data_IF_226196299024
#
_entry.id   IF_226196299024
#
_cell.length_a   1.000
_cell.length_b   1.000
_cell.length_c   1.000
_cell.angle_alpha   90.00
_cell.angle_beta   90.00
_cell.angle_gamma   90.00
#
_symmetry.space_group_name_H-M   'P 1'
#
loop_
_entity.id
_entity.type
_entity.pdbx_description
1 polymer ?
#
# COMPACT_ATOMS: atom_id res chain seq x y z
N UNK A 1 -70.67 54.20 17.80
CA UNK A 1 -69.80 53.59 17.19
C UNK A 1 -69.16 52.04 18.60
N UNK A 2 -69.54 51.16 18.47
CA UNK A 2 -68.84 50.06 19.09
C UNK A 2 -68.35 49.26 18.96
N UNK A 3 -67.01 49.07 20.25
CA UNK A 3 -65.91 48.06 19.38
C UNK A 3 -66.34 46.68 19.62
N UNK A 4 -66.06 45.96 18.03
CA UNK A 4 -66.12 44.63 18.30
C UNK A 4 -65.35 44.09 19.06
N UNK A 5 -65.36 43.03 19.94
CA UNK A 5 -64.53 41.95 20.48
C UNK A 5 -63.62 41.03 19.54
N UNK A 6 -61.96 41.22 19.43
CA UNK A 6 -61.36 40.58 18.75
C UNK A 6 -61.15 38.99 19.66
N UNK A 7 -61.73 38.17 19.06
CA UNK A 7 -61.60 36.53 19.54
C UNK A 7 -60.11 36.39 19.17
N UNK A 8 -59.07 36.46 20.77
CA UNK A 8 -57.82 36.21 19.98
C UNK A 8 -58.23 34.34 20.70
N UNK A 9 -57.35 33.48 19.52
CA UNK A 9 -57.58 32.09 19.81
C UNK A 9 -56.63 32.21 21.26
N UNK A 10 -56.85 30.88 22.08
CA UNK A 10 -55.74 30.68 23.11
C UNK A 10 -54.72 29.47 22.76
N UNK A 11 -53.49 29.89 22.64
CA UNK A 11 -52.35 28.69 22.48
C UNK A 11 -52.59 27.21 22.76
N UNK A 12 -52.60 26.32 21.76
CA UNK A 12 -53.09 24.91 21.78
C UNK A 12 -51.44 24.15 22.58
N UNK A 13 -51.39 24.75 23.95
CA UNK A 13 -50.20 24.09 24.84
C UNK A 13 -49.62 22.47 24.30
N UNK A 14 -50.79 21.79 24.42
CA UNK A 14 -50.43 20.46 23.98
C UNK A 14 -49.48 20.21 22.27
N UNK A 15 -49.61 20.72 21.51
CA UNK A 15 -48.82 20.67 19.96
C UNK A 15 -47.54 21.31 20.30
N UNK A 16 -47.23 22.62 20.72
CA UNK A 16 -46.03 22.85 21.47
C UNK A 16 -45.21 21.79 22.08
N UNK A 17 -45.20 21.10 23.14
CA UNK A 17 -44.27 19.82 23.62
C UNK A 17 -44.37 18.67 23.03
N UNK A 18 -45.24 18.32 21.95
CA UNK A 18 -45.15 17.26 20.93
C UNK A 18 -43.81 17.70 19.47
N UNK A 19 -43.74 18.83 19.70
CA UNK A 19 -42.99 19.69 18.56
C UNK A 19 -41.47 19.50 19.32
N UNK A 20 -41.23 20.08 19.91
CA UNK A 20 -40.44 19.75 20.65
C UNK A 20 -40.03 18.67 21.00
N UNK A 21 -41.04 17.84 21.76
CA UNK A 21 -40.19 16.03 21.73
C UNK A 21 -40.00 15.58 20.25
N UNK A 22 -40.61 16.10 19.45
CA UNK A 22 -40.06 15.11 17.83
C UNK A 22 -38.87 15.80 17.60
N UNK A 23 -38.40 16.95 18.03
CA UNK A 23 -37.30 18.01 17.43
C UNK A 23 -36.43 17.33 18.34
N UNK A 24 -36.29 16.86 19.70
CA UNK A 24 -35.01 16.48 20.72
C UNK A 24 -35.15 14.78 20.01
N UNK A 25 -36.49 14.16 19.53
CA UNK A 25 -35.64 13.08 19.39
C UNK A 25 -34.98 13.15 17.80
N UNK A 26 -35.24 14.03 17.08
CA UNK A 26 -34.27 13.60 15.62
C UNK A 26 -33.12 14.65 15.83
N UNK A 27 -33.09 15.48 16.97
CA UNK A 27 -31.56 15.89 17.20
C UNK A 27 -30.61 14.61 17.87
N UNK A 28 -31.74 13.90 18.64
CA UNK A 28 -30.63 12.53 19.88
C UNK A 28 -29.99 11.72 17.98
N UNK A 29 -30.84 11.27 16.98
CA UNK A 29 -30.78 10.73 16.60
C UNK A 29 -29.49 11.11 15.05
N UNK A 30 -29.66 12.44 15.11
CA UNK A 30 -28.70 13.01 13.70
C UNK A 30 -27.37 13.34 14.83
N UNK A 31 -27.39 13.43 15.90
CA UNK A 31 -26.32 13.81 16.76
C UNK A 31 -25.43 12.41 16.62
N UNK A 32 -26.06 11.07 16.68
CA UNK A 32 -25.15 9.57 17.26
C UNK A 32 -24.91 9.43 15.78
N UNK A 33 -25.80 9.52 15.05
CA UNK A 33 -24.95 8.94 13.53
C UNK A 33 -23.43 10.07 12.86
N UNK A 34 -23.72 11.34 13.92
CA UNK A 34 -22.81 12.20 13.20
C UNK A 34 -21.45 11.54 14.30
N UNK A 35 -21.44 11.42 15.56
CA UNK A 35 -20.91 10.54 16.17
C UNK A 35 -19.98 9.45 15.84
N UNK A 36 -21.25 8.59 15.39
CA UNK A 36 -20.63 7.26 14.83
C UNK A 36 -19.54 7.26 13.13
N UNK A 37 -19.81 8.40 12.45
CA UNK A 37 -19.46 8.90 11.05
C UNK A 37 -18.02 9.54 11.30
N UNK A 38 -17.70 10.26 12.53
CA UNK A 38 -16.71 10.42 12.86
C UNK A 38 -15.92 9.98 13.39
N UNK A 39 -16.08 8.60 14.52
CA UNK A 39 -15.26 8.07 14.96
C UNK A 39 -15.30 6.57 13.70
N UNK A 40 -16.16 6.49 12.95
CA UNK A 40 -15.27 5.64 11.72
C UNK A 40 -14.33 6.36 10.62
N UNK A 41 -14.50 7.32 10.72
CA UNK A 41 -13.75 8.41 10.19
C UNK A 41 -12.01 8.70 11.00
N UNK A 42 -11.91 8.42 11.91
CA UNK A 42 -10.62 8.35 12.41
C UNK A 42 -10.36 7.34 12.71
N UNK A 43 -11.13 6.56 13.12
CA UNK A 43 -10.23 4.38 12.97
C UNK A 43 -9.97 4.27 11.10
N UNK A 44 -10.94 4.75 10.34
CA UNK A 44 -10.32 4.42 9.07
C UNK A 44 -8.86 5.45 8.12
N UNK A 45 -8.31 6.46 9.36
CA UNK A 45 -7.91 7.30 8.72
C UNK A 45 -6.51 6.65 9.60
N UNK A 46 -6.83 6.35 10.73
CA UNK A 46 -5.64 5.48 11.44
C UNK A 46 -5.23 3.89 10.91
N UNK A 47 -6.18 3.48 10.41
CA UNK A 47 -5.99 2.09 9.11
C UNK A 47 -5.30 2.32 7.88
N UNK A 48 -5.58 3.39 7.74
CA UNK A 48 -4.47 4.54 6.43
C UNK A 48 -3.27 4.40 6.86
N UNK A 49 -2.97 5.27 7.72
CA UNK A 49 -1.58 5.76 7.95
C UNK A 49 -0.30 4.21 8.60
N UNK A 50 -1.24 3.11 8.96
CA UNK A 50 -0.52 2.20 9.22
C UNK A 50 -0.20 1.22 8.07
N UNK A 51 -0.89 1.54 6.79
CA UNK A 51 -0.70 0.64 5.79
C UNK A 51 0.00 1.59 4.81
N UNK A 52 -0.32 2.84 5.03
CA UNK A 52 1.36 3.95 4.52
C UNK A 52 2.53 3.90 4.60
N UNK A 53 2.60 3.05 6.26
CA UNK A 53 3.72 2.91 6.78
C UNK A 53 4.34 1.77 6.49
N UNK A 54 3.32 0.76 6.49
CA UNK A 54 3.30 -0.63 5.41
C UNK A 54 4.38 -0.66 4.65
N UNK A 55 3.65 0.26 3.67
CA UNK A 55 4.08 -0.05 2.36
C UNK A 55 5.16 1.03 2.09
N UNK A 56 5.45 1.58 2.67
CA UNK A 56 7.01 2.20 2.43
C UNK A 56 8.08 1.53 3.32
N UNK A 57 7.88 0.89 4.50
CA UNK A 57 8.54 -0.34 4.58
C UNK A 57 9.30 -1.26 3.84
N UNK A 58 7.85 -1.73 3.14
CA UNK A 58 8.08 -3.01 2.51
C UNK A 58 8.99 -2.62 0.98
N UNK A 59 8.43 -1.45 0.55
CA UNK A 59 9.42 -0.58 -0.69
C UNK A 59 10.85 -0.03 -0.31
N UNK A 60 10.67 0.37 1.19
CA UNK A 60 12.49 0.56 1.60
C UNK A 60 13.18 -1.12 1.53
N UNK A 61 12.57 -2.00 1.93
CA UNK A 61 13.00 -3.72 2.76
C UNK A 61 13.59 -4.11 0.99
N UNK A 62 12.80 -3.48 -0.12
CA UNK A 62 12.92 -4.76 -1.04
C UNK A 62 14.09 -3.58 -2.05
N UNK A 63 14.02 -2.62 -2.07
CA UNK A 63 14.93 -1.44 -2.67
C UNK A 63 16.44 -1.96 -1.86
N UNK A 64 16.73 -2.11 -0.57
CA UNK A 64 17.79 -2.34 -0.17
C UNK A 64 18.16 -3.78 -0.69
N UNK A 65 17.67 -4.96 -0.78
CA UNK A 65 17.55 -6.21 -1.56
C UNK A 65 18.17 -6.09 -2.98
N UNK A 66 17.15 -5.25 -3.71
CA UNK A 66 17.57 -4.80 -4.78
C UNK A 66 19.15 -3.98 -5.13
N UNK A 67 19.19 -3.36 -4.23
CA UNK A 67 20.88 -2.59 -4.36
C UNK A 67 21.80 -3.41 -4.18
N UNK A 68 22.02 -4.27 -3.04
CA UNK A 68 22.71 -4.90 -2.81
C UNK A 68 23.21 -6.55 -3.57
N UNK A 69 21.45 -6.78 -3.73
CA UNK A 69 21.61 -7.56 -4.62
C UNK A 69 21.16 -9.26 -3.97
N UNK A 70 20.10 -9.94 -4.32
CA UNK A 70 19.65 -10.75 -3.64
C UNK A 70 20.40 -12.09 -3.18
N UNK A 71 21.44 -12.50 -4.32
CA UNK A 71 22.41 -13.91 -3.62
C UNK A 71 23.13 -12.88 -2.07
N UNK A 72 23.56 -11.76 -2.48
CA UNK A 72 24.73 -10.98 -1.35
C UNK A 72 24.21 -10.75 -0.12
N UNK A 73 22.41 -10.82 -0.24
CA UNK A 73 21.55 -9.75 0.85
C UNK A 73 22.24 -10.66 2.38
N UNK A 74 21.58 -11.68 2.32
CA UNK A 74 21.68 -12.66 3.71
C UNK A 74 23.01 -12.71 4.26
N UNK A 75 23.84 -12.41 3.67
CA UNK A 75 25.49 -12.43 4.67
C UNK A 75 25.48 -11.07 4.80
N UNK A 76 25.31 -10.02 4.26
CA UNK A 76 25.13 -8.40 4.47
C UNK A 76 24.43 -7.97 5.21
N UNK A 77 22.82 -8.28 5.27
CA UNK A 77 21.71 -7.67 6.03
C UNK A 77 21.02 -8.94 6.83
N UNK A 78 20.45 -8.84 8.17
CA UNK A 78 19.30 -9.55 8.85
C UNK A 78 18.14 -9.72 8.04
N UNK A 79 18.07 -10.87 8.25
CA UNK A 79 16.65 -11.77 7.10
C UNK A 79 15.33 -11.43 7.92
N UNK A 80 15.62 -10.73 9.21
CA UNK A 80 14.23 -10.54 10.29
C UNK A 80 14.78 -9.36 11.03
N UNK A 81 13.98 -8.50 11.31
CA UNK A 81 14.26 -7.82 13.00
C UNK A 81 13.56 -6.46 13.04
N UNK A 82 13.47 -5.86 13.72
CA UNK A 82 12.55 -4.74 13.80
C UNK A 82 12.83 -3.33 12.80
N UNK A 83 11.75 -2.75 12.59
CA UNK A 83 11.95 -1.55 12.02
C UNK A 83 12.89 -0.53 12.79
N UNK A 84 13.29 0.54 11.60
CA UNK A 84 14.18 1.64 12.33
C UNK A 84 12.69 2.78 11.87
N UNK A 85 13.50 3.77 12.56
CA UNK A 85 12.57 5.48 11.81
C UNK A 85 12.27 5.27 11.04
N UNK A 86 10.99 5.69 10.67
CA UNK A 86 9.55 5.58 10.80
C UNK A 86 8.72 4.43 11.36
N UNK A 87 9.50 3.33 11.04
CA UNK A 87 8.92 2.30 11.30
C UNK A 87 8.95 1.09 12.60
N UNK A 88 9.39 1.63 13.49
CA UNK A 88 9.32 1.04 15.24
C UNK A 88 8.01 0.26 15.59
N UNK A 89 6.71 0.66 15.05
CA UNK A 89 6.04 0.14 15.08
C UNK A 89 5.56 -1.42 14.27
N UNK A 90 6.75 -1.85 13.39
CA UNK A 90 6.31 -3.29 12.87
C UNK A 90 8.06 -4.21 13.20
N UNK A 91 7.64 -5.43 12.96
CA UNK A 91 8.56 -6.34 12.40
C UNK A 91 8.82 -6.62 11.35
N UNK A 92 10.12 -6.93 10.81
CA UNK A 92 9.92 -7.48 9.18
C UNK A 92 10.91 -9.23 9.40
N UNK A 93 10.33 -9.35 8.23
CA UNK A 93 11.33 -10.93 7.82
C UNK A 93 10.93 -10.81 6.07
N UNK A 94 12.71 -10.81 5.45
CA UNK A 94 12.74 -11.34 3.82
C UNK A 94 12.75 -12.36 4.11
N UNK A 95 12.50 -13.12 2.79
CA UNK A 95 12.65 -14.24 2.14
C UNK A 95 13.16 -14.30 0.48
N UNK A 96 14.47 -15.07 0.58
CA UNK A 96 15.12 -14.76 -0.57
C UNK A 96 15.43 -16.36 -0.98
N UNK A 97 14.79 -16.63 -2.68
CA UNK A 97 14.25 -17.91 -2.88
C UNK A 97 15.52 -17.81 -4.20
N UNK A 98 16.29 -19.10 -4.17
CA UNK A 98 17.30 -19.00 -5.57
C UNK A 98 16.42 -20.23 -6.96
N UNK A 99 15.45 -19.46 -7.68
CA UNK A 99 14.89 -20.80 -9.00
C UNK A 99 16.36 -21.47 -9.61
N UNK A 100 17.55 -20.48 -9.88
CA UNK A 100 18.92 -20.82 -10.57
C UNK A 100 18.97 -20.61 -11.60
N UNK A 101 20.09 -21.07 -12.10
CA UNK A 101 20.97 -19.96 -13.12
C UNK A 101 19.99 -19.59 -14.45
N UNK A 102 19.80 -18.47 -14.44
CA UNK A 102 19.08 -17.73 -15.78
C UNK A 102 17.74 -17.11 -15.25
N UNK A 103 17.31 -17.57 -13.99
CA UNK A 103 15.73 -17.28 -13.25
C UNK A 103 16.24 -16.55 -12.59
N UNK A 104 15.11 -15.08 -12.26
CA UNK A 104 15.30 -14.30 -11.17
C UNK A 104 15.12 -14.79 -10.08
N UNK A 105 15.39 -14.41 -8.94
CA UNK A 105 15.51 -14.66 -7.44
C UNK A 105 14.19 -14.14 -7.19
N UNK A 106 13.11 -15.34 -6.33
CA UNK A 106 11.98 -14.67 -5.43
C UNK A 106 12.15 -13.44 -4.26
N UNK A 107 11.67 -12.72 -3.80
CA UNK A 107 11.94 -12.03 -2.91
C UNK A 107 10.76 -11.86 -2.30
N UNK A 108 10.36 -12.21 -1.15
CA UNK A 108 9.30 -11.90 -0.44
C UNK A 108 9.69 -11.06 1.01
N UNK A 109 9.18 -9.54 0.49
CA UNK A 109 8.92 -9.06 2.37
C UNK A 109 8.03 -9.00 3.34
N UNK A 110 8.21 -9.36 3.82
CA UNK A 110 6.85 -9.19 5.24
C UNK A 110 6.84 -8.28 6.19
N UNK A 111 6.04 -7.88 6.32
CA UNK A 111 6.06 -6.79 7.84
C UNK A 111 4.76 -6.73 8.39
N UNK A 112 5.07 -6.77 10.03
CA UNK A 112 3.82 -7.01 11.09
C UNK A 112 3.84 -6.18 11.90
N UNK A 113 3.05 -5.42 12.36
CA UNK A 113 2.71 -4.42 12.77
C UNK A 113 2.19 -5.15 14.26
N UNK A 114 2.60 -4.46 15.59
CA UNK A 114 2.05 -4.43 17.05
C UNK A 114 1.00 -5.08 16.93
N UNK A 115 0.01 -4.85 16.22
CA UNK A 115 -1.60 -5.02 15.99
C UNK A 115 -1.75 -6.76 15.80
N UNK A 116 -0.53 -6.97 15.34
CA UNK A 116 -0.60 -8.69 15.12
C UNK A 116 -1.25 -8.52 13.42
N UNK A 117 -1.26 -7.49 13.09
CA UNK A 117 -1.36 -7.52 11.32
C UNK A 117 -0.79 -7.40 10.61
N UNK A 118 -0.30 -8.49 9.79
CA UNK A 118 0.74 -8.49 8.48
C UNK A 118 0.47 -7.97 7.03
N UNK A 119 1.56 -7.35 6.15
CA UNK A 119 1.37 -6.72 5.41
C UNK A 119 2.69 -8.13 4.17
N UNK A 120 2.87 -8.10 3.20
CA UNK A 120 3.47 -8.93 2.60
C UNK A 120 3.30 -8.76 1.24
N UNK A 121 4.92 -8.41 0.08
CA UNK A 121 5.24 -8.15 -0.72
C UNK A 121 6.25 -8.68 -1.49
N UNK A 122 5.52 -9.52 -2.88
CA UNK A 122 6.83 -10.51 -3.61
C UNK A 122 6.63 -10.03 -4.83
N UNK A 123 7.90 -10.19 -5.08
CA UNK A 123 8.47 -9.95 -6.33
C UNK A 123 9.74 -10.42 -7.09
N UNK A 124 10.21 -10.30 -7.92
CA UNK A 124 11.00 -10.88 -8.94
C UNK A 124 12.40 -9.76 -9.16
N UNK A 125 13.63 -10.84 -8.59
CA UNK A 125 14.85 -9.73 -8.60
C UNK A 125 15.98 -10.10 -9.58
N UNK A 126 16.24 -9.76 -10.48
CA UNK A 126 17.22 -10.38 -11.27
C UNK A 126 19.22 -10.26 -10.20
N UNK A 127 19.34 -11.39 -10.74
CA UNK A 127 21.03 -11.36 -10.20
C UNK A 127 22.06 -10.48 -10.86
N UNK A 128 22.11 -9.67 -9.57
CA UNK A 128 23.61 -8.53 -10.04
C UNK A 128 24.74 -9.29 -10.72
N UNK A 129 24.46 -8.98 -12.03
CA UNK A 129 25.73 -8.53 -13.15
C UNK A 129 27.01 -8.15 -12.39
N UNK A 130 28.17 -8.97 -12.14
CA UNK A 130 29.25 -8.18 -11.74
C UNK A 130 29.96 -7.23 -12.29
N UNK A 131 31.30 -6.84 -12.32
CA UNK A 131 31.65 -5.14 -12.79
C UNK A 131 32.29 -5.79 -14.13
N UNK A 132 31.87 -7.15 -14.36
CA UNK A 132 33.21 -8.12 -15.63
C UNK A 132 31.75 -7.00 -16.95
N UNK A 133 33.31 -5.97 -18.30
CA UNK A 133 32.40 -5.43 -19.07
C UNK A 133 31.68 -6.38 -19.55
N UNK A 134 30.35 -5.67 -20.32
CA UNK A 134 29.27 -6.13 -21.00
C UNK A 134 29.93 -7.04 -22.22
N UNK A 135 30.02 -8.46 -22.30
CA UNK A 135 30.72 -9.12 -23.60
C UNK A 135 30.67 -7.95 -25.03
N UNK A 136 31.91 -7.65 -26.01
CA UNK A 136 31.45 -7.24 -27.17
C UNK A 136 30.62 -8.44 -27.97
N UNK A 137 28.90 -7.39 -28.28
CA UNK A 137 27.99 -8.33 -28.68
C UNK A 137 28.09 -7.89 -30.49
N UNK A 138 29.11 -6.83 -30.60
CA UNK A 138 29.52 -6.97 -32.36
C UNK A 138 29.81 -8.47 -32.38
N UNK A 139 29.61 -8.35 -34.02
CA UNK A 139 30.37 -10.14 -34.73
C UNK A 139 31.83 -9.19 -34.79
N UNK A 140 32.63 -10.67 -34.85
CA UNK A 140 34.41 -10.10 -34.59
C UNK A 140 34.12 -9.88 -36.40
N UNK A 141 34.18 -10.60 -37.25
CA UNK A 141 33.69 -10.55 -38.89
C UNK A 141 32.65 -9.60 -39.17
N UNK A 142 32.95 -8.50 -40.39
CA UNK A 142 31.05 -8.41 -40.79
C UNK A 142 30.51 -9.74 -41.32
N UNK A 143 29.29 -9.56 -41.23
CA UNK A 143 28.57 -10.73 -41.71
C UNK A 143 28.66 -10.48 -43.39
N UNK A 144 29.28 -11.31 -43.38
CA UNK A 144 29.22 -11.80 -45.19
C UNK A 144 27.83 -12.74 -45.36
N UNK A 145 27.19 -11.83 -47.18
CA UNK A 145 25.82 -12.32 -47.15
C UNK A 145 26.06 -13.05 -48.60
N UNK A 146 26.89 -12.49 -49.14
CA UNK A 146 27.10 -12.96 -50.57
C UNK A 146 27.87 -14.51 -50.54
N UNK A 147 28.81 -14.85 -49.91
CA UNK A 147 29.54 -16.14 -49.36
C UNK A 147 28.16 -16.85 -48.76
N UNK A 148 27.76 -16.46 -48.37
CA UNK A 148 26.34 -17.24 -47.22
C UNK A 148 25.26 -17.76 -48.48
N UNK A 149 25.19 -16.79 -49.68
CA UNK A 149 24.59 -17.20 -51.18
C UNK A 149 25.08 -18.34 -52.05
N UNK A 150 26.76 -17.90 -51.90
CA UNK A 150 27.09 -18.97 -53.13
C UNK A 150 26.91 -20.25 -52.03
N UNK A 151 27.42 -20.49 -50.70
CA UNK A 151 27.20 -21.96 -50.31
C UNK A 151 25.60 -22.31 -50.17
N UNK A 152 24.57 -21.87 -50.24
CA UNK A 152 23.12 -22.20 -50.58
C UNK A 152 22.72 -22.33 -51.56
N UNK A 153 23.54 -21.89 -52.56
CA UNK A 153 22.52 -22.10 -54.28
C UNK A 153 23.59 -23.07 -54.90
N UNK A 154 25.16 -23.26 -54.34
CA UNK A 154 25.93 -23.96 -55.59
C UNK A 154 26.14 -23.72 -56.49
N UNK A 155 26.94 -22.72 -56.94
CA UNK A 155 26.96 -21.56 -58.42
C UNK A 155 28.59 -21.55 -58.54
#
# INVERSE_FOLDING_TARGET
MYPMPRYRPAPKRGFALLDVVIAGVILAIGLATLFSLTSRSLEAQRDGEIKVLAAGMLDSLLSEVLLEGPADYQDLHSSAGRGEYPYEEFEYRIRISDPGVGEPYEVLAVVTHETGRTYECETLIAAKLGEEPDPIREPQEPIDREARYEEAFDL
#
